data_IF_474697047083
#
_entry.id   IF_474697047083
#
_cell.length_a   1.000
_cell.length_b   1.000
_cell.length_c   1.000
_cell.angle_alpha   90.00
_cell.angle_beta   90.00
_cell.angle_gamma   90.00
#
_symmetry.space_group_name_H-M   'P 1'
#
loop_
_entity.id
_entity.type
_entity.pdbx_description
1 polymer ?
#
# COMPACT_ATOMS: atom_id res chain seq x y z
N UNK A 1 -22.29 11.02 11.44
CA UNK A 1 -22.33 9.75 12.53
C UNK A 1 -21.09 9.38 12.21
N UNK A 2 -20.16 8.48 12.50
CA UNK A 2 -19.19 7.54 12.20
C UNK A 2 -19.48 6.24 12.59
N UNK A 3 -19.27 5.71 11.12
CA UNK A 3 -19.57 4.07 10.47
C UNK A 3 -19.18 3.22 11.76
N UNK A 4 -19.95 2.10 12.61
CA UNK A 4 -19.44 1.99 13.88
C UNK A 4 -19.72 -0.12 13.76
N UNK A 5 -19.16 -1.16 13.58
CA UNK A 5 -18.94 -2.30 13.14
C UNK A 5 -18.68 -3.04 14.92
N UNK A 6 -19.41 -3.75 15.35
CA UNK A 6 -19.04 -5.08 16.10
C UNK A 6 -18.62 -6.47 15.89
N UNK A 7 -17.21 -7.01 15.83
CA UNK A 7 -16.66 -7.91 15.36
C UNK A 7 -16.14 -8.65 15.93
N UNK A 8 -16.58 -8.33 18.02
CA UNK A 8 -15.90 -9.17 18.75
C UNK A 8 -17.12 -11.23 18.87
N UNK A 9 -17.59 -11.44 18.01
CA UNK A 9 -17.89 -12.58 17.62
C UNK A 9 -17.05 -13.40 16.55
N UNK A 10 -16.83 -12.19 15.63
CA UNK A 10 -15.78 -12.76 14.53
C UNK A 10 -14.71 -13.25 14.64
N UNK A 11 -14.48 -14.28 13.64
CA UNK A 11 -12.89 -14.66 13.47
C UNK A 11 -11.66 -14.00 13.04
N UNK A 12 -10.81 -13.81 13.77
CA UNK A 12 -9.56 -12.92 13.44
C UNK A 12 -9.15 -14.08 12.04
N UNK A 13 -8.76 -13.15 11.06
CA UNK A 13 -7.40 -13.61 10.28
C UNK A 13 -6.18 -14.06 10.59
N UNK A 14 -5.01 -15.17 10.54
CA UNK A 14 -3.80 -15.39 11.46
C UNK A 14 -3.25 -14.82 10.09
N UNK A 15 -2.90 -13.67 10.28
CA UNK A 15 -1.87 -12.92 9.27
C UNK A 15 -0.58 -12.72 9.82
N UNK A 16 -0.29 -13.58 10.94
CA UNK A 16 1.35 -13.92 11.58
C UNK A 16 2.32 -14.22 10.75
N UNK A 17 2.27 -14.71 9.57
CA UNK A 17 3.00 -15.44 8.49
C UNK A 17 3.09 -14.21 6.95
N UNK A 18 2.59 -13.22 7.37
CA UNK A 18 2.83 -12.01 6.10
C UNK A 18 2.40 -10.35 6.41
N UNK A 19 2.18 -10.55 7.58
CA UNK A 19 2.88 -8.86 8.37
C UNK A 19 3.90 -8.68 8.92
N UNK A 20 4.71 -7.70 8.29
CA UNK A 20 6.56 -7.16 8.56
C UNK A 20 6.49 -6.29 9.72
N UNK A 21 5.66 -5.75 10.54
CA UNK A 21 5.10 -4.76 11.46
C UNK A 21 3.90 -5.44 12.30
N UNK A 22 4.07 -6.03 13.54
CA UNK A 22 2.83 -6.84 14.35
C UNK A 22 2.11 -7.25 13.62
N UNK A 23 0.92 -7.49 14.29
CA UNK A 23 -0.67 -8.10 14.45
C UNK A 23 -1.12 -7.23 13.75
N UNK A 24 -1.13 -7.01 12.50
CA UNK A 24 -3.05 -5.86 12.38
C UNK A 24 -4.05 -6.50 12.68
N UNK A 25 -4.73 -6.23 13.54
CA UNK A 25 -6.64 -7.05 13.57
C UNK A 25 -6.97 -7.17 11.93
N UNK A 26 -7.57 -7.86 11.39
CA UNK A 26 -8.50 -8.47 10.27
C UNK A 26 -9.28 -9.47 10.23
N UNK A 27 -10.28 -9.23 9.30
CA UNK A 27 -11.64 -10.02 10.03
C UNK A 27 -11.85 -9.68 8.18
N UNK A 28 -12.35 -10.96 7.56
CA UNK A 28 -13.45 -11.04 6.81
C UNK A 28 -14.69 -11.65 6.85
N UNK A 29 -15.80 -10.81 6.69
CA UNK A 29 -17.04 -10.70 7.11
C UNK A 29 -18.30 -10.18 5.91
N UNK A 30 -18.87 -10.97 5.79
CA UNK A 30 -20.26 -10.37 4.57
C UNK A 30 -19.58 -9.72 3.90
N UNK A 31 -17.99 -10.51 2.99
CA UNK A 31 -17.83 -10.32 1.55
C UNK A 31 -16.55 -8.86 2.05
N UNK A 32 -16.39 -8.60 3.38
CA UNK A 32 -15.66 -7.03 2.95
C UNK A 32 -14.79 -7.51 4.09
N UNK A 33 -13.56 -7.30 4.03
CA UNK A 33 -12.07 -6.99 4.87
C UNK A 33 -12.64 -6.07 5.75
N UNK A 34 -12.19 -5.95 6.87
CA UNK A 34 -11.97 -4.85 7.79
C UNK A 34 -10.74 -4.95 8.45
N UNK A 35 -9.91 -3.86 8.78
CA UNK A 35 -8.80 -3.51 9.21
C UNK A 35 -8.62 -2.73 10.47
N UNK A 36 -8.04 -3.36 11.98
CA UNK A 36 -7.91 -2.45 12.73
C UNK A 36 -6.87 -1.60 12.88
N UNK A 37 -6.71 0.05 13.48
CA UNK A 37 -5.15 0.29 13.16
C UNK A 37 -4.32 -0.32 14.34
N UNK A 38 -3.34 -0.59 14.15
CA UNK A 38 -2.18 -1.10 14.99
C UNK A 38 -1.14 -0.19 15.60
N UNK A 39 -0.11 0.45 14.40
CA UNK A 39 0.61 1.45 14.69
C UNK A 39 0.24 2.74 14.84
N UNK A 40 -0.57 3.22 14.17
CA UNK A 40 -0.85 4.12 14.17
C UNK A 40 -2.23 4.78 13.75
N UNK A 41 -2.05 5.28 12.44
CA UNK A 41 -2.99 5.50 11.67
C UNK A 41 -3.75 4.77 10.25
N UNK A 42 -3.03 3.50 10.31
CA UNK A 42 -2.96 2.68 8.96
C UNK A 42 -4.54 3.08 8.34
N UNK A 43 -5.81 2.71 9.10
CA UNK A 43 -7.07 3.11 8.64
C UNK A 43 -7.19 4.47 7.54
N UNK A 44 -6.96 5.23 8.02
CA UNK A 44 -6.66 7.07 7.62
C UNK A 44 -5.85 6.71 5.97
N UNK A 45 -4.54 6.09 6.14
CA UNK A 45 -3.90 6.24 5.15
C UNK A 45 -4.63 5.49 4.07
N UNK A 46 -4.98 4.34 4.10
CA UNK A 46 -5.87 3.12 3.16
C UNK A 46 -7.02 4.11 2.46
N UNK A 47 -8.08 4.62 3.25
CA UNK A 47 -8.82 5.92 3.04
C UNK A 47 -8.95 6.50 2.03
N UNK A 48 -7.86 7.66 2.80
CA UNK A 48 -7.56 8.61 2.16
C UNK A 48 -6.85 8.62 1.24
N UNK A 49 -5.69 7.65 0.46
CA UNK A 49 -5.17 7.11 -0.60
C UNK A 49 -6.32 7.12 -1.69
N UNK A 50 -7.20 5.66 -0.98
CA UNK A 50 -7.69 5.46 -2.04
C UNK A 50 -8.92 6.75 -2.54
N UNK A 51 -9.48 7.53 -1.98
CA UNK A 51 -10.34 8.67 -2.41
C UNK A 51 -9.55 9.67 -3.28
N UNK A 52 -8.35 9.78 -2.93
CA UNK A 52 -7.04 10.50 -3.84
C UNK A 52 -6.66 9.85 -5.71
N UNK A 53 -6.47 8.59 -5.37
CA UNK A 53 -6.34 7.44 -6.40
C UNK A 53 -8.00 7.90 -7.28
N UNK A 54 -9.26 7.88 -6.89
CA UNK A 54 -9.82 8.09 -8.05
C UNK A 54 -9.55 9.38 -9.17
N UNK A 55 -9.17 10.57 -8.61
CA UNK A 55 -8.46 11.42 -9.00
C UNK A 55 -7.03 11.07 -9.95
N UNK A 56 -6.90 10.05 -10.56
CA UNK A 56 -5.88 9.84 -11.28
C UNK A 56 -6.11 9.02 -12.81
N UNK A 57 -5.47 8.77 -13.05
CA UNK A 57 -5.48 7.58 -14.55
C UNK A 57 -4.95 5.93 -13.95
N UNK A 58 -4.76 5.91 -12.60
CA UNK A 58 -4.81 4.49 -12.48
C UNK A 58 -6.40 4.51 -11.74
N UNK A 59 -6.61 2.78 -12.75
CA UNK A 59 -7.80 2.60 -12.80
C UNK A 59 -8.29 1.13 -11.64
N UNK A 60 -7.12 0.65 -11.21
CA UNK A 60 -7.41 -0.75 -10.35
C UNK A 60 -6.91 -0.62 -9.42
N UNK A 61 -7.46 -0.24 -8.42
CA UNK A 61 -7.13 -0.05 -6.91
C UNK A 61 -8.15 -0.43 -5.82
N UNK A 62 -8.08 -1.01 -4.84
CA UNK A 62 -8.87 -0.98 -3.77
C UNK A 62 -9.48 0.25 -2.46
N UNK A 63 -10.80 0.50 -3.27
CA UNK A 63 -11.35 1.61 -2.42
C UNK A 63 -11.81 0.96 -0.77
N UNK A 64 -11.29 1.86 0.10
CA UNK A 64 -11.54 1.62 1.33
C UNK A 64 -12.17 3.16 1.87
N UNK A 65 -13.33 2.40 3.24
CA UNK A 65 -13.71 3.34 3.93
C UNK A 65 -13.92 3.37 5.06
N UNK A 66 -14.02 4.05 6.30
CA UNK A 66 -13.54 4.50 7.42
C UNK A 66 -14.31 3.53 8.55
N UNK A 67 -14.23 3.29 9.59
CA UNK A 67 -14.84 2.83 10.20
C UNK A 67 -14.48 2.45 11.45
N UNK A 68 -15.33 2.82 13.03
CA UNK A 68 -14.84 2.07 14.22
C UNK A 68 -15.11 1.25 14.48
N UNK A 69 -14.18 -0.19 14.63
CA UNK A 69 -14.29 -1.18 14.95
C UNK A 69 -14.31 -2.29 16.32
N UNK A 70 -15.42 -2.19 17.00
CA UNK A 70 -15.60 -2.92 18.49
C UNK A 70 -14.81 -3.89 18.55
N UNK A 71 -14.25 -4.73 18.99
CA UNK A 71 -13.54 -6.02 19.53
C UNK A 71 -12.78 -6.14 20.78
N UNK A 72 -13.59 -7.56 21.35
CA UNK A 72 -12.94 -7.76 22.81
C UNK A 72 -13.14 -6.44 23.47
N UNK A 73 -14.10 -5.44 23.61
CA UNK A 73 -14.22 -4.61 24.68
C UNK A 73 -13.30 -3.75 24.92
N UNK A 74 -12.52 -3.21 23.28
CA UNK A 74 -12.21 -1.79 22.69
C UNK A 74 -12.85 -1.34 21.88
N UNK A 75 -12.29 0.00 21.37
CA UNK A 75 -12.79 0.09 20.68
C UNK A 75 -11.53 1.07 19.61
N UNK A 76 -11.23 0.72 17.82
CA UNK A 76 -10.21 0.84 17.34
C UNK A 76 -10.79 1.66 15.76
N UNK A 77 -10.01 2.54 15.52
CA UNK A 77 -10.38 3.19 14.50
C UNK A 77 -10.11 2.30 13.61
N UNK A 78 -10.08 2.33 12.35
CA UNK A 78 -9.69 1.36 11.07
C UNK A 78 -10.38 1.76 9.37
N UNK A 79 -10.08 0.73 8.71
CA UNK A 79 -10.86 0.37 7.60
C UNK A 79 -11.87 -0.60 7.02
N UNK A 80 -12.26 -0.37 6.23
CA UNK A 80 -13.21 -1.68 5.30
C UNK A 80 -13.31 -1.34 4.20
N UNK A 81 -12.60 -2.45 3.42
CA UNK A 81 -13.35 -2.76 1.66
C UNK A 81 -13.75 -3.73 1.27
N UNK A 82 -14.54 -3.72 -0.17
CA UNK A 82 -14.91 -4.92 -0.50
C UNK A 82 -14.03 -6.28 -0.89
N UNK A 83 -14.01 -7.19 -0.77
CA UNK A 83 -13.29 -7.93 -1.40
C UNK A 83 -13.24 -8.39 -2.94
N UNK A 84 -12.11 -8.24 -2.98
CA UNK A 84 -11.87 -8.40 -4.88
C UNK A 84 -11.75 -9.48 -5.41
N UNK A 85 -11.38 -10.27 -4.72
CA UNK A 85 -11.46 -11.55 -4.99
C UNK A 85 -12.75 -12.34 -5.12
N UNK A 86 -12.58 -13.26 -6.56
CA UNK A 86 -13.95 -13.94 -6.66
C UNK A 86 -13.68 -15.21 -5.70
N UNK A 87 -14.49 -16.78 -5.94
CA UNK A 87 -14.67 -17.37 -5.07
C UNK A 87 -13.21 -18.40 -5.25
N UNK A 88 -13.04 -18.72 -6.81
CA UNK A 88 -12.04 -19.16 -7.01
C UNK A 88 -10.62 -18.44 -7.24
N UNK A 89 -10.28 -17.41 -6.78
CA UNK A 89 -9.36 -17.05 -6.42
C UNK A 89 -8.50 -16.49 -5.57
N UNK A 90 -7.33 -16.83 -5.76
CA UNK A 90 -5.71 -16.77 -4.19
C UNK A 90 -5.33 -15.78 -4.58
N UNK A 91 -4.66 -15.17 -3.69
CA UNK A 91 -3.66 -13.83 -4.04
C UNK A 91 -2.13 -14.62 -3.98
N UNK A 92 -1.52 -14.43 -4.35
CA UNK A 92 -0.08 -14.97 -4.47
C UNK A 92 1.28 -14.22 -4.58
N UNK A 93 1.94 -13.74 -3.16
CA UNK A 93 2.78 -12.82 -3.37
C UNK A 93 4.07 -13.32 -4.24
N UNK A 94 4.95 -12.10 -4.11
CA UNK A 94 5.74 -12.24 -5.14
C UNK A 94 7.16 -13.17 -4.13
N UNK A 95 6.78 -13.41 -2.97
CA UNK A 95 7.30 -13.30 -1.96
C UNK A 95 7.35 -15.47 -1.90
N UNK A 96 6.04 -15.33 -2.34
CA UNK A 96 5.57 -17.22 -2.40
C UNK A 96 5.75 -17.43 -4.13
N UNK A 97 5.47 -16.76 -5.22
CA UNK A 97 6.25 -17.32 -6.50
C UNK A 97 7.48 -17.74 -6.28
N UNK A 98 7.94 -16.79 -5.74
CA UNK A 98 9.95 -17.34 -5.87
C UNK A 98 9.94 -18.49 -5.10
N UNK A 99 9.49 -18.48 -3.80
CA UNK A 99 9.73 -19.60 -3.08
C UNK A 99 9.18 -21.42 -3.90
N UNK A 100 8.24 -21.09 -4.62
CA UNK A 100 7.52 -22.20 -5.40
C UNK A 100 8.66 -22.15 -6.56
N UNK A 101 8.88 -21.37 -7.51
CA UNK A 101 9.76 -21.50 -8.47
C UNK A 101 11.51 -21.42 -8.28
N UNK A 102 11.94 -21.02 -7.36
CA UNK A 102 13.03 -20.53 -7.45
C UNK A 102 14.00 -21.40 -6.22
N UNK A 103 12.70 -21.85 -5.22
CA UNK A 103 12.99 -22.42 -3.75
C UNK A 103 13.79 -21.61 -2.67
N UNK A 104 13.69 -19.83 -2.77
CA UNK A 104 14.40 -19.12 -2.19
C UNK A 104 13.65 -18.18 -2.27
N UNK A 105 13.45 -17.41 -1.38
CA UNK A 105 13.35 -15.80 -1.00
C UNK A 105 13.61 -15.05 -2.10
N UNK A 106 12.90 -14.24 -2.32
CA UNK A 106 12.57 -13.21 -3.53
C UNK A 106 13.57 -12.02 -2.99
N UNK A 107 13.24 -11.62 -1.62
CA UNK A 107 14.37 -10.79 -0.92
C UNK A 107 15.65 -11.23 -1.46
N UNK A 108 15.87 -12.68 -0.66
CA UNK A 108 17.81 -12.71 -1.19
C UNK A 108 18.15 -13.01 -2.42
N UNK A 109 17.12 -13.28 -3.32
CA UNK A 109 17.33 -13.21 -4.70
C UNK A 109 17.80 -11.81 -5.18
N UNK A 110 17.06 -10.77 -4.73
CA UNK A 110 17.50 -9.35 -4.80
C UNK A 110 19.21 -8.69 -4.43
N UNK A 111 19.52 -9.62 -3.37
CA UNK A 111 20.75 -9.04 -2.69
C UNK A 111 21.77 -9.64 -3.74
N UNK A 112 21.79 -10.42 -5.31
CA UNK A 112 22.55 -10.69 -6.11
C UNK A 112 22.78 -9.16 -6.63
N UNK A 113 21.97 -9.02 -6.51
CA UNK A 113 22.22 -7.39 -7.37
C UNK A 113 22.41 -5.89 -6.79
N UNK A 114 23.46 -5.05 -7.44
CA UNK A 114 24.09 -4.16 -6.65
C UNK A 114 22.98 -2.87 -6.57
N UNK A 115 22.39 -2.90 -8.20
CA UNK A 115 22.20 -1.61 -8.75
C UNK A 115 20.39 -2.05 -8.91
N UNK A 116 19.52 -0.58 -8.48
CA UNK A 116 18.07 -1.04 -8.29
C UNK A 116 17.92 -1.35 -9.93
N UNK A 117 17.65 -0.81 -10.59
CA UNK A 117 18.28 -0.90 -12.43
C UNK A 117 17.92 -2.65 -12.22
N UNK A 118 19.01 -2.98 -11.83
CA UNK A 118 19.33 -4.93 -11.95
C UNK A 118 18.36 -5.32 -11.43
N UNK A 119 17.69 -5.18 -10.14
CA UNK A 119 17.15 -5.95 -9.46
C UNK A 119 15.30 -5.46 -9.65
N UNK A 120 15.32 -4.21 -10.49
CA UNK A 120 13.55 -3.91 -11.30
C UNK A 120 13.52 -5.00 -12.35
N UNK A 121 14.42 -5.28 -13.30
CA UNK A 121 14.58 -5.92 -14.14
C UNK A 121 14.42 -7.63 -14.35
N UNK A 122 15.50 -7.94 -13.21
CA UNK A 122 15.32 -8.95 -12.89
C UNK A 122 13.63 -9.82 -12.51
N UNK A 123 13.18 -8.49 -11.57
CA UNK A 123 11.88 -9.24 -11.25
C UNK A 123 10.67 -8.94 -11.98
N UNK A 124 10.72 -7.93 -13.14
CA UNK A 124 10.14 -7.92 -14.52
C UNK A 124 10.15 -9.16 -14.98
N UNK A 125 10.69 -9.40 -15.04
CA UNK A 125 11.40 -11.00 -16.30
C UNK A 125 11.20 -12.02 -15.37
N UNK A 126 11.58 -12.04 -14.56
CA UNK A 126 10.59 -13.26 -13.03
C UNK A 126 9.28 -13.24 -13.32
N UNK A 127 8.88 -11.98 -13.18
CA UNK A 127 7.20 -12.54 -12.81
C UNK A 127 6.24 -12.48 -14.69
N UNK A 128 7.07 -12.16 -15.67
CA UNK A 128 6.74 -12.09 -16.55
C UNK A 128 6.82 -14.04 -17.51
N UNK A 129 8.26 -14.19 -17.13
CA UNK A 129 8.37 -15.69 -16.77
C UNK A 129 7.40 -16.90 -16.39
N UNK A 130 7.45 -16.21 -14.72
CA UNK A 130 6.41 -16.96 -14.14
C UNK A 130 4.61 -16.85 -14.12
N UNK A 131 4.17 -16.04 -14.76
CA UNK A 131 3.16 -15.77 -14.83
C UNK A 131 2.39 -15.78 -15.78
N UNK A 132 2.87 -15.25 -16.79
CA UNK A 132 2.92 -15.16 -18.20
C UNK A 132 2.08 -13.51 -18.59
N UNK A 133 2.09 -12.86 -17.48
CA UNK A 133 1.16 -11.38 -16.95
C UNK A 133 2.42 -10.56 -18.30
N UNK A 134 1.57 -9.49 -19.18
CA UNK A 134 2.49 -8.55 -20.01
C UNK A 134 2.64 -7.05 -18.74
N UNK A 135 3.62 -6.22 -20.11
CA UNK A 135 3.63 -5.45 -19.13
C UNK A 135 3.72 -4.99 -17.58
N UNK A 136 4.50 -5.76 -16.95
CA UNK A 136 4.88 -6.24 -15.89
C UNK A 136 5.62 -4.75 -15.22
N UNK A 137 6.33 -4.53 -16.01
CA UNK A 137 7.26 -3.20 -15.85
C UNK A 137 6.61 -1.98 -15.18
N UNK A 138 5.41 -1.58 -16.50
CA UNK A 138 4.53 -0.85 -16.00
C UNK A 138 4.07 -0.68 -15.36
N UNK A 139 3.22 -1.61 -14.53
CA UNK A 139 2.60 -1.94 -13.18
C UNK A 139 3.46 -1.94 -11.57
N UNK A 140 4.58 -2.30 -12.24
CA UNK A 140 6.10 -2.14 -10.91
C UNK A 140 6.39 -0.39 -11.22
N UNK A 141 6.66 -0.26 -11.98
CA UNK A 141 6.40 1.29 -12.04
C UNK A 141 5.25 2.28 -11.36
N UNK A 142 4.46 1.74 -12.18
CA UNK A 142 2.95 2.55 -10.98
C UNK A 142 3.20 2.58 -9.36
N UNK A 143 3.51 1.03 -9.62
CA UNK A 143 3.22 1.08 -7.81
C UNK A 143 4.51 1.71 -7.04
N UNK A 144 5.83 1.93 -7.77
CA UNK A 144 6.37 2.57 -6.98
C UNK A 144 6.49 4.13 -6.96
N UNK A 145 5.83 4.67 -8.22
CA UNK A 145 5.42 6.21 -8.34
C UNK A 145 4.31 6.36 -7.25
N UNK A 146 3.59 5.23 -6.63
CA UNK A 146 2.49 5.57 -5.54
C UNK A 146 3.03 5.10 -4.26
N UNK A 147 3.83 4.32 -4.46
CA UNK A 147 4.85 4.11 -3.07
C UNK A 147 5.73 5.17 -2.74
N UNK A 148 6.55 6.13 -3.34
CA UNK A 148 7.32 7.38 -3.53
C UNK A 148 6.23 8.35 -3.01
N UNK A 149 4.92 8.51 -3.75
CA UNK A 149 4.48 9.74 -3.39
C UNK A 149 3.72 9.52 -2.35
N UNK A 150 3.46 8.40 -1.93
CA UNK A 150 2.40 8.51 -0.25
C UNK A 150 3.15 7.62 1.05
N UNK A 151 4.84 7.70 0.39
CA UNK A 151 6.04 7.16 1.43
C UNK A 151 5.28 5.81 1.90
N UNK A 152 5.35 4.91 1.37
CA UNK A 152 4.75 3.86 1.82
C UNK A 152 5.80 2.65 2.19
N UNK A 153 6.61 2.83 3.11
CA UNK A 153 7.50 2.40 3.73
C UNK A 153 7.77 0.93 3.71
N UNK A 154 6.08 -0.03 3.34
CA UNK A 154 6.35 -1.46 3.62
C UNK A 154 5.90 -2.32 2.25
N UNK A 155 6.41 -1.41 1.57
CA UNK A 155 6.39 -2.40 0.08
C UNK A 155 7.51 -3.83 0.00
N UNK A 156 7.24 -4.49 1.23
CA UNK A 156 8.13 -5.55 0.85
C UNK A 156 7.51 -6.19 -0.36
N UNK A 157 8.36 -8.05 -0.48
CA UNK A 157 8.16 -8.72 -1.72
C UNK A 157 6.97 -9.66 -1.42
N UNK A 158 6.38 -9.73 0.28
CA UNK A 158 5.02 -10.10 0.27
C UNK A 158 3.78 -9.31 0.15
N UNK A 159 4.46 -7.89 -0.11
CA UNK A 159 3.19 -7.00 -0.25
C UNK A 159 3.26 -6.35 -2.43
N UNK A 160 3.74 -7.47 -2.73
CA UNK A 160 4.17 -7.50 -4.13
C UNK A 160 2.79 -8.58 -4.53
N UNK A 161 1.57 -8.32 -5.41
CA UNK A 161 1.10 -9.76 -5.29
C UNK A 161 0.36 -9.64 -6.46
N UNK A 162 -0.11 -10.81 -7.02
CA UNK A 162 -1.27 -11.20 -8.04
C UNK A 162 -2.01 -12.33 -7.41
N UNK A 163 -3.29 -12.13 -8.43
CA UNK A 163 -4.20 -12.92 -8.41
C UNK A 163 -4.43 -14.35 -9.19
N UNK A 164 -4.28 -15.70 -8.37
CA UNK A 164 -4.19 -16.90 -9.52
C UNK A 164 -5.68 -17.17 -9.47
N UNK A 165 -6.34 -17.87 -10.52
CA UNK A 165 -7.49 -18.46 -11.00
C UNK A 165 -6.79 -19.85 -11.00
N UNK A 166 -7.78 -20.05 -9.49
CA UNK A 166 -7.50 -21.53 -8.99
C UNK A 166 -7.82 -22.80 -9.97
N UNK A 167 -8.92 -22.21 -10.58
CA UNK A 167 -9.58 -23.25 -11.97
C UNK A 167 -8.60 -23.34 -12.68
N UNK A 168 -8.18 -21.87 -13.58
CA UNK A 168 -7.59 -22.40 -14.67
C UNK A 168 -5.89 -22.10 -14.59
N UNK A 169 -5.39 -21.59 -13.60
CA UNK A 169 -4.06 -21.56 -13.33
C UNK A 169 -3.60 -20.13 -14.10
N UNK A 170 -4.81 -19.33 -14.49
CA UNK A 170 -4.11 -18.35 -15.35
C UNK A 170 -4.18 -16.75 -14.13
N UNK A 171 -3.10 -16.18 -14.36
CA UNK A 171 -2.25 -15.22 -13.70
C UNK A 171 -3.25 -13.35 -13.96
N UNK A 172 -3.84 -12.30 -12.87
CA UNK A 172 -4.29 -11.63 -13.15
C UNK A 172 -3.02 -10.30 -12.35
N UNK A 173 -3.49 -9.11 -12.55
CA UNK A 173 -2.91 -8.48 -11.68
C UNK A 173 -3.55 -8.01 -10.19
N UNK A 174 -2.66 -7.60 -8.99
CA UNK A 174 -4.05 -7.26 -7.84
C UNK A 174 -4.17 -5.97 -8.36
N UNK A 175 -5.65 -5.23 -8.05
CA UNK A 175 -5.86 -3.98 -7.84
C UNK A 175 -4.64 -3.56 -6.46
N UNK A 176 -4.16 -2.26 -6.84
CA UNK A 176 -3.18 -1.49 -6.30
C UNK A 176 -3.68 -1.42 -4.58
N UNK A 177 -3.20 -1.99 -3.32
CA UNK A 177 -3.41 -2.03 -1.88
C UNK A 177 -2.73 -1.98 -1.42
N UNK A 178 -2.90 -2.01 0.09
CA UNK A 178 -2.20 -1.68 1.45
C UNK A 178 -1.08 -1.27 1.31
N UNK A 179 -2.15 0.30 1.48
CA UNK A 179 -1.22 1.51 2.05
C UNK A 179 -0.65 2.05 3.13
N UNK A 180 -1.71 0.67 4.27
CA UNK A 180 -1.61 1.52 5.70
C UNK A 180 -0.48 2.03 6.15
N UNK A 181 0.36 1.55 6.01
CA UNK A 181 1.96 1.95 6.44
C UNK A 181 2.80 2.97 5.50
N UNK A 182 2.05 3.99 5.20
CA UNK A 182 2.16 4.70 4.53
C UNK A 182 2.37 6.52 4.79
N UNK A 183 2.39 7.40 4.61
CA UNK A 183 2.02 8.92 5.21
C UNK A 183 2.67 9.00 6.88
N UNK A 184 3.90 8.12 7.06
CA UNK A 184 4.23 8.19 8.33
C UNK A 184 3.21 7.86 9.43
N UNK A 185 2.74 6.75 8.97
CA UNK A 185 1.47 6.09 9.99
C UNK A 185 2.01 5.20 11.03
N UNK A 186 3.07 5.01 11.48
CA UNK A 186 4.05 4.26 12.31
C UNK A 186 3.96 4.90 13.35
N UNK A 187 2.80 5.52 13.75
CA UNK A 187 3.18 6.60 15.42
C UNK A 187 3.66 5.60 16.31
N UNK A 188 3.65 4.87 16.45
CA UNK A 188 3.73 4.19 17.81
C UNK A 188 5.26 3.54 18.19
N UNK A 189 6.22 3.87 16.97
CA UNK A 189 7.63 3.09 16.90
C UNK A 189 8.42 3.60 16.08
N UNK A 190 8.32 4.43 14.50
CA UNK A 190 9.38 4.99 13.81
C UNK A 190 8.66 6.62 13.49
N UNK A 191 7.51 7.31 13.82
CA UNK A 191 7.27 8.48 13.53
C UNK A 191 6.33 8.69 14.67
N UNK A 192 6.78 9.28 15.80
CA UNK A 192 6.10 9.65 16.93
C UNK A 192 5.67 11.07 16.35
N UNK A 193 4.19 11.36 17.17
CA UNK A 193 3.21 12.71 17.28
C UNK A 193 4.59 13.40 17.79
N UNK A 194 4.67 14.85 17.44
CA UNK A 194 5.08 16.18 17.91
C UNK A 194 6.90 15.98 17.30
N UNK A 195 7.15 15.43 16.77
CA UNK A 195 8.33 15.39 15.98
C UNK A 195 8.21 16.53 14.45
N UNK A 196 9.06 17.15 13.88
CA UNK A 196 8.98 17.46 12.52
C UNK A 196 8.52 16.89 11.47
N UNK A 197 7.92 16.90 10.70
CA UNK A 197 7.31 15.70 9.66
C UNK A 197 8.56 15.95 8.26
N UNK A 198 8.73 17.31 8.24
CA UNK A 198 10.00 17.41 6.67
C UNK A 198 11.19 17.09 7.61
N UNK A 199 11.81 16.76 8.93
CA UNK A 199 12.87 16.03 9.61
C UNK A 199 12.14 13.96 9.02
N UNK A 200 10.92 13.93 10.06
CA UNK A 200 10.58 12.52 9.29
C UNK A 200 10.40 11.67 8.12
N UNK A 201 10.10 13.16 6.97
CA UNK A 201 9.98 12.40 5.26
C UNK A 201 11.64 12.33 5.47
N UNK A 202 12.44 13.05 5.67
CA UNK A 202 14.26 12.62 5.43
C UNK A 202 15.07 11.26 5.78
N UNK A 203 13.68 10.26 6.68
CA UNK A 203 14.30 9.79 7.67
C UNK A 203 13.54 8.32 7.02
N UNK A 204 12.63 8.60 6.17
CA UNK A 204 11.91 7.48 5.77
C UNK A 204 12.33 6.27 4.41
N UNK A 205 12.41 5.23 4.58
CA UNK A 205 13.02 4.23 3.81
C UNK A 205 11.74 3.31 2.81
N UNK A 206 12.30 3.53 1.44
CA UNK A 206 11.69 2.49 0.57
C UNK A 206 12.08 1.19 0.72
N UNK A 207 11.24 0.01 0.17
CA UNK A 207 12.06 -1.58 -0.06
C UNK A 207 10.87 -1.36 -1.77
N UNK A 208 11.34 -2.39 -2.40
CA UNK A 208 11.92 -3.50 -1.95
C UNK A 208 13.55 -3.35 -2.58
N UNK A 209 13.53 -2.34 -3.43
CA UNK A 209 14.70 -2.37 -4.55
C UNK A 209 15.73 -1.56 -3.73
N UNK A 210 15.47 -0.18 -3.42
CA UNK A 210 16.51 0.37 -2.85
C UNK A 210 15.83 1.26 -1.37
N UNK A 211 16.96 1.61 -0.36
CA UNK A 211 16.36 2.66 0.77
C UNK A 211 15.76 3.64 0.19
N UNK A 212 16.04 4.20 -0.49
CA UNK A 212 15.58 5.81 -1.24
C UNK A 212 14.65 5.90 -2.25
N UNK A 213 13.34 6.36 -1.74
CA UNK A 213 12.08 6.36 -2.58
C UNK A 213 12.67 7.07 -4.21
N UNK A 214 13.55 7.69 -4.13
CA UNK A 214 13.86 8.71 -5.43
C UNK A 214 14.55 7.89 -6.63
N UNK A 215 15.56 6.83 -5.58
CA UNK A 215 16.48 6.25 -6.64
C UNK A 215 15.94 4.63 -7.12
N UNK A 216 14.95 4.52 -6.22
CA UNK A 216 14.00 3.03 -6.78
C UNK A 216 13.18 3.59 -7.57
N UNK A 217 12.40 4.83 -7.71
CA UNK A 217 12.14 5.37 -8.60
C UNK A 217 12.77 6.03 -9.68
N UNK A 218 13.70 6.78 -10.06
CA UNK A 218 14.43 6.80 -11.43
C UNK A 218 14.81 6.42 -12.28
N UNK A 219 15.04 4.74 -11.30
CA UNK A 219 15.83 3.01 -12.31
C UNK A 219 14.25 2.83 -12.81
N UNK A 220 13.27 2.62 -12.08
CA UNK A 220 12.02 2.17 -12.48
C UNK A 220 11.23 3.09 -13.79
N UNK A 221 11.31 4.37 -13.96
CA UNK A 221 11.16 5.13 -14.94
C UNK A 221 11.67 5.20 -16.10
N UNK A 222 13.10 5.16 -15.74
CA UNK A 222 14.17 4.84 -16.73
C UNK A 222 14.10 3.44 -17.87
N UNK A 223 13.61 2.39 -16.70
CA UNK A 223 13.18 1.17 -17.92
C UNK A 223 11.57 1.31 -18.61
N UNK A 224 10.87 1.64 -17.83
CA UNK A 224 9.67 1.65 -18.53
C UNK A 224 8.66 2.96 -18.36
N UNK A 225 9.22 4.10 -18.34
CA UNK A 225 8.47 5.46 -18.16
C UNK A 225 7.87 5.61 -16.92
N UNK A 226 7.10 7.18 -17.10
CA UNK A 226 6.40 7.31 -16.19
C UNK A 226 4.63 6.75 -15.84
N UNK A 227 4.19 6.28 -15.67
CA UNK A 227 2.99 5.64 -15.43
C UNK A 227 1.94 6.21 -15.03
N UNK A 228 1.98 7.36 -13.95
CA UNK A 228 0.83 7.89 -12.64
C UNK A 228 0.61 9.10 -13.43
N UNK A 229 -0.44 10.04 -13.73
CA UNK A 229 -1.14 10.89 -13.37
C UNK A 229 -1.74 11.47 -12.65
N UNK A 230 -1.69 12.01 -11.61
CA UNK A 230 -2.29 12.57 -10.51
C UNK A 230 -3.26 13.89 -11.24
N UNK A 231 -4.35 14.05 -10.54
CA UNK A 231 -5.50 15.38 -11.06
C UNK A 231 -5.81 16.05 -9.99
N UNK A 232 -5.56 15.44 -8.57
CA UNK A 232 -6.43 16.03 -7.10
C UNK A 232 -5.34 17.49 -6.86
N UNK A 233 -6.21 18.21 -6.47
CA UNK A 233 -6.05 19.29 -5.92
C UNK A 233 -5.57 18.92 -4.68
N UNK A 234 -5.62 20.66 -4.00
CA UNK A 234 -5.24 20.54 -2.48
C UNK A 234 -6.92 20.53 -1.58
N UNK A 235 -7.06 20.98 -2.26
CA UNK A 235 -9.10 21.21 -1.70
C UNK A 235 -9.98 19.64 -1.95
N UNK A 236 -8.74 18.30 -2.78
CA UNK A 236 -9.46 17.07 -2.87
C UNK A 236 -8.65 16.41 -1.76
N UNK A 237 -7.25 16.94 -0.87
CA UNK A 237 -7.16 16.07 -0.13
C UNK A 237 -7.67 16.76 1.01
N UNK A 238 -7.95 18.09 1.20
CA UNK A 238 -8.87 18.48 2.65
C UNK A 238 -10.14 17.49 2.35
N UNK A 239 -10.35 16.83 1.15
CA UNK A 239 -12.00 16.64 1.53
C UNK A 239 -11.61 15.18 1.63
N UNK A 240 -10.58 14.52 1.27
CA UNK A 240 -10.32 13.36 1.61
C UNK A 240 -9.92 12.83 3.23
N UNK A 241 -9.47 13.98 3.72
CA UNK A 241 -9.52 14.36 5.21
C UNK A 241 -10.09 14.52 6.29
N UNK A 242 -11.00 15.51 5.30
CA UNK A 242 -12.61 15.76 6.20
C UNK A 242 -13.57 14.13 6.22
N UNK A 243 -13.50 13.53 4.98
CA UNK A 243 -14.14 12.17 5.25
C UNK A 243 -13.90 11.51 6.32
N UNK A 244 -12.58 11.68 7.13
CA UNK A 244 -11.99 10.46 8.18
C UNK A 244 -11.94 11.43 9.40
N UNK A 245 -11.95 12.74 9.59
CA UNK A 245 -12.15 13.31 10.62
C UNK A 245 -12.82 13.16 12.00
N UNK A 246 -13.81 12.49 11.60
CA UNK A 246 -14.82 11.86 12.45
C UNK A 246 -14.01 10.79 13.63
N UNK A 247 -12.89 10.27 12.79
CA UNK A 247 -12.63 8.90 13.26
C UNK A 247 -11.04 9.08 13.70
N UNK A 248 -10.52 9.98 14.25
CA UNK A 248 -9.07 10.34 14.25
C UNK A 248 -9.27 11.84 14.43
N UNK A 249 -8.19 12.29 15.44
CA UNK A 249 -7.50 13.57 16.18
C UNK A 249 -6.89 14.41 15.43
N UNK A 250 -7.19 15.60 15.58
CA UNK A 250 -7.01 17.13 14.67
C UNK A 250 -5.82 17.06 13.83
N UNK A 251 -4.58 16.67 15.39
CA UNK A 251 -3.11 16.72 15.31
C UNK A 251 -2.75 15.33 13.80
N UNK A 252 -3.42 14.53 13.81
CA UNK A 252 -2.97 13.67 12.92
C UNK A 252 -3.58 13.81 11.46
N UNK A 253 -4.91 14.51 11.26
CA UNK A 253 -5.43 15.05 10.01
C UNK A 253 -4.68 16.35 9.53
N UNK A 254 -3.92 17.18 10.46
CA UNK A 254 -2.79 17.96 10.43
C UNK A 254 -1.37 17.74 9.53
N UNK A 255 -0.94 16.29 10.49
CA UNK A 255 0.10 15.92 9.65
C UNK A 255 0.09 15.39 8.55
N UNK A 256 -1.13 14.71 8.23
CA UNK A 256 -1.41 13.89 6.98
C UNK A 256 -1.37 15.00 6.04
N UNK A 257 -1.93 16.32 6.38
CA UNK A 257 -2.25 17.30 4.85
C UNK A 257 -1.10 17.71 4.55
N UNK A 258 -0.31 18.26 5.86
CA UNK A 258 1.54 18.29 5.66
C UNK A 258 2.06 17.70 5.13
N UNK A 259 2.13 16.12 4.74
CA UNK A 259 2.65 15.34 4.18
C UNK A 259 2.18 15.20 2.95
N UNK A 260 1.34 15.28 2.49
CA UNK A 260 0.05 15.24 1.47
C UNK A 260 0.97 16.43 0.42
N UNK A 261 0.82 17.70 1.12
CA UNK A 261 1.12 18.93 0.49
C UNK A 261 2.98 19.01 -0.04
N UNK A 262 3.63 18.11 0.92
CA UNK A 262 4.97 18.39 0.73
C UNK A 262 5.48 17.32 -0.39
N UNK A 263 4.69 16.36 -0.51
CA UNK A 263 4.34 15.34 -1.85
C UNK A 263 4.42 15.70 -3.00
N UNK A 264 2.79 16.69 -3.20
CA UNK A 264 2.63 17.39 -4.20
C UNK A 264 3.60 18.11 -4.65
N UNK A 265 3.84 18.66 -3.77
CA UNK A 265 5.08 19.65 -4.06
C UNK A 265 6.87 18.99 -4.91
N UNK A 266 7.10 17.94 -4.33
CA UNK A 266 8.27 17.23 -4.57
C UNK A 266 7.94 16.99 -5.73
N UNK A 267 6.76 15.78 -6.08
CA UNK A 267 6.40 15.43 -7.31
C UNK A 267 5.60 15.60 -7.64
N UNK A 268 5.23 16.92 -8.41
CA UNK A 268 4.67 17.97 -9.20
C UNK A 268 4.51 17.30 -10.48
N UNK A 269 5.75 16.66 -11.15
CA UNK A 269 5.54 15.89 -12.79
C UNK A 269 4.52 15.07 -12.99
N UNK A 270 3.97 14.25 -11.85
CA UNK A 270 3.11 13.65 -11.84
C UNK A 270 1.66 14.36 -12.23
N UNK A 271 1.74 15.49 -11.53
CA UNK A 271 0.28 16.04 -11.87
C UNK A 271 -0.14 17.09 -13.06
N UNK A 272 1.86 16.44 -13.96
CA UNK A 272 1.74 17.15 -15.45
C UNK A 272 0.87 16.96 -16.64
N UNK A 273 0.42 17.01 -17.22
CA UNK A 273 -0.55 16.66 -18.87
C UNK A 273 0.55 16.50 -19.50
#
# INVERSE_FOLDING_TARGET
MSNRIDLSNESLIDTKATSSKGNQLKWLVGGKWYKADHMGYEGLCEVVISRLLEKSNVKDFVRYHPVMIAFDSKEYAGCYSDNFRAKNESIVTLEHLSKQWLANSFAKELLQYEEPKDKIRHTVEFIEKVTKLKNVGAYLTAMLELDAFFLNEDRHTNNTAFVLNDDTGEYRYCPYFDFGLSLLADTAEDYPLGEDVYQLIGKIHAKPFDRDFDTQLDAAEELFGSQVRLSFTRADIDTALNDVAAYYPADIIERVRDILYAQRKKYQYLFMK
#
